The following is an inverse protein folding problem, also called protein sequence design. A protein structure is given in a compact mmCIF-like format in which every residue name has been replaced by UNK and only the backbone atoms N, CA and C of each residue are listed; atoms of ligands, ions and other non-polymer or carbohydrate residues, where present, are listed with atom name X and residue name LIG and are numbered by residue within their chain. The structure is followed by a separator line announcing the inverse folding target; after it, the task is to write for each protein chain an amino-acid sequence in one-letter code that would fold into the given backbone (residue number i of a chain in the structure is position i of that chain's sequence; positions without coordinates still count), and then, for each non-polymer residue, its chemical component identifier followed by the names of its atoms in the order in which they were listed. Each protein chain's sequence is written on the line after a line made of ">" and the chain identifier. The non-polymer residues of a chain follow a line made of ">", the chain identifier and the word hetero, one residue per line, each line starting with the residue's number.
data_IF_596412165471
#
_entry.id   IF_596412165471
#
_cell.length_a   1.000
_cell.length_b   1.000
_cell.length_c   1.000
_cell.angle_alpha   90.00
_cell.angle_beta   90.00
_cell.angle_gamma   90.00
#
_symmetry.space_group_name_H-M   'P 1'
#
loop_
_entity.id
_entity.type
_entity.pdbx_description
1 polymer ?
#
# COMPACT_ATOMS: atom_id res chain seq x y z
N UNK A 1 -1.51 20.02 22.59
CA UNK A 1 -1.91 18.78 21.49
C UNK A 1 -0.78 18.18 21.51
N UNK A 2 -1.11 16.55 21.85
CA UNK A 2 -0.32 15.86 21.93
C UNK A 2 -0.49 14.78 20.67
N UNK A 3 0.92 14.16 19.84
CA UNK A 3 0.95 12.95 19.21
C UNK A 3 1.73 12.58 19.16
N UNK A 4 1.65 10.87 18.44
CA UNK A 4 2.47 9.79 18.87
C UNK A 4 2.27 9.21 18.15
N UNK A 5 3.28 8.60 17.12
CA UNK A 5 3.53 7.43 15.84
C UNK A 5 4.07 6.59 15.98
N UNK A 6 3.76 5.51 15.47
CA UNK A 6 4.93 4.24 15.70
C UNK A 6 6.00 4.41 14.64
N UNK A 7 6.42 5.03 14.20
CA UNK A 7 7.46 5.44 13.16
C UNK A 7 8.42 6.62 13.35
N UNK A 8 9.72 6.62 13.25
CA UNK A 8 10.20 7.92 13.08
C UNK A 8 9.91 9.01 11.56
N UNK A 9 9.87 9.86 11.49
CA UNK A 9 10.23 10.58 10.37
C UNK A 9 11.23 11.56 10.09
N UNK A 10 11.97 11.25 9.39
CA UNK A 10 13.37 12.06 9.51
C UNK A 10 12.92 13.08 8.56
N UNK A 11 11.78 13.60 7.90
CA UNK A 11 11.44 15.13 7.33
C UNK A 11 10.78 16.12 8.55
N UNK A 12 10.39 15.56 9.80
CA UNK A 12 9.89 15.98 10.81
C UNK A 12 10.19 17.19 11.70
N UNK A 13 11.63 17.38 11.51
CA UNK A 13 12.61 18.41 12.31
C UNK A 13 12.27 19.60 10.73
N UNK A 14 12.57 19.23 9.85
CA UNK A 14 12.24 20.14 8.96
C UNK A 14 11.16 21.01 8.55
N UNK A 15 9.83 20.02 8.72
CA UNK A 15 8.23 20.35 8.50
C UNK A 15 8.19 21.39 9.79
N UNK A 16 8.78 21.14 10.82
CA UNK A 16 8.51 21.72 11.83
C UNK A 16 8.92 23.14 11.90
N UNK A 17 10.19 23.49 11.36
CA UNK A 17 10.97 24.24 11.47
C UNK A 17 10.21 25.08 10.31
N UNK A 18 10.10 24.54 8.78
CA UNK A 18 9.30 25.46 7.87
C UNK A 18 8.14 26.27 7.93
N UNK A 19 7.16 25.19 8.91
CA UNK A 19 5.62 25.67 9.47
C UNK A 19 6.39 26.54 11.09
N UNK A 20 7.21 26.74 11.54
CA UNK A 20 7.56 27.55 12.41
C UNK A 20 6.90 27.07 14.45
N UNK A 21 6.82 25.44 13.84
CA UNK A 21 6.28 25.33 15.31
C UNK A 21 7.12 24.81 15.67
N UNK A 22 6.94 25.27 17.47
CA UNK A 22 7.75 25.04 18.35
C UNK A 22 7.26 23.90 18.84
N UNK A 23 7.78 22.66 19.10
CA UNK A 23 7.42 21.23 19.42
C UNK A 23 8.61 20.83 20.74
N UNK A 24 8.09 20.29 21.67
CA UNK A 24 9.08 19.09 21.75
C UNK A 24 9.11 17.24 21.59
N UNK A 25 10.10 16.82 21.07
CA UNK A 25 10.03 15.98 20.36
C UNK A 25 11.29 14.72 21.37
N UNK A 26 10.84 13.49 21.56
CA UNK A 26 11.43 12.68 22.04
C UNK A 26 11.34 11.55 20.92
N UNK A 27 11.74 10.04 21.41
CA UNK A 27 11.92 8.79 21.11
C UNK A 27 11.58 7.96 22.33
N UNK A 28 10.90 7.16 22.65
CA UNK A 28 10.22 6.40 23.43
C UNK A 28 10.32 4.62 23.10
N UNK A 29 10.68 3.87 23.75
CA UNK A 29 10.24 2.32 23.60
C UNK A 29 9.18 1.54 24.49
N UNK A 30 8.50 1.31 23.70
CA UNK A 30 7.26 0.50 24.45
C UNK A 30 8.03 -0.20 25.36
N UNK A 31 7.50 -1.07 26.88
CA UNK A 31 8.00 -1.60 27.69
C UNK A 31 6.80 -2.78 27.23
N UNK A 32 7.56 -4.18 26.45
CA UNK A 32 6.70 -5.40 26.53
C UNK A 32 6.75 -5.89 25.35
N UNK A 33 5.95 -6.52 24.31
CA UNK A 33 5.72 -7.03 23.09
C UNK A 33 5.05 -5.88 21.96
N UNK A 34 6.25 -6.03 21.23
CA UNK A 34 5.28 -4.29 20.08
C UNK A 34 4.87 -5.54 19.20
N UNK A 35 4.51 -6.77 19.29
CA UNK A 35 3.90 -7.41 18.13
C UNK A 35 2.50 -7.65 18.75
N UNK A 36 2.35 -7.58 20.16
CA UNK A 36 0.88 -8.05 20.83
C UNK A 36 0.21 -6.84 20.81
N UNK A 37 1.37 -5.77 20.85
CA UNK A 37 0.68 -4.43 21.23
C UNK A 37 0.35 -4.26 20.07
N UNK A 38 0.24 -4.87 18.41
CA UNK A 38 0.59 -4.66 17.05
C UNK A 38 -1.03 -5.29 16.59
N UNK A 39 -0.70 -6.78 17.28
CA UNK A 39 -1.57 -7.61 16.82
C UNK A 39 -3.27 -7.41 17.95
N UNK A 40 -3.17 -6.60 19.08
CA UNK A 40 -4.46 -5.59 19.46
C UNK A 40 -4.91 -4.89 18.65
N UNK A 41 -3.99 -3.70 18.61
CA UNK A 41 -4.37 -2.31 17.91
C UNK A 41 -4.88 -2.62 16.29
N UNK A 42 -4.25 -4.14 15.47
CA UNK A 42 -4.91 -4.23 14.56
C UNK A 42 -4.84 -5.84 14.04
N UNK A 43 -6.58 -5.59 13.11
CA UNK A 43 -6.83 -7.31 12.99
C UNK A 43 -6.01 -7.33 11.67
N UNK A 44 -4.80 -7.71 12.17
CA UNK A 44 -3.90 -8.40 11.00
C UNK A 44 -4.25 -9.48 10.30
N UNK A 45 -5.17 -10.31 11.03
CA UNK A 45 -5.85 -11.71 10.31
C UNK A 45 -6.85 -11.12 9.24
N UNK A 46 -7.47 -10.17 9.21
CA UNK A 46 -8.53 -9.81 8.25
C UNK A 46 -7.90 -9.09 8.05
N UNK A 47 -6.65 -8.37 7.77
CA UNK A 47 -5.95 -7.67 7.20
C UNK A 47 -5.32 -8.53 5.72
N UNK A 48 -4.88 -9.62 6.19
CA UNK A 48 -4.28 -10.75 5.60
C UNK A 48 -5.05 -11.46 4.45
N UNK A 49 -6.37 -11.67 5.15
CA UNK A 49 -7.12 -12.05 4.42
C UNK A 49 -7.85 -11.34 3.20
N UNK A 50 -7.81 -9.83 3.94
CA UNK A 50 -7.89 -9.28 2.31
C UNK A 50 -7.07 -9.33 1.31
N UNK A 51 -6.07 -9.50 1.84
CA UNK A 51 -4.80 -9.24 0.78
C UNK A 51 -5.08 -10.77 0.15
N UNK A 52 -5.33 -11.79 0.09
CA UNK A 52 -5.27 -12.87 -0.08
C UNK A 52 -6.75 -12.98 -1.31
N UNK A 53 -7.43 -12.78 -0.77
CA UNK A 53 -8.76 -12.06 -1.61
C UNK A 53 -8.72 -11.09 -2.68
N UNK A 54 -8.14 -10.24 -2.42
CA UNK A 54 -7.27 -9.35 -3.36
C UNK A 54 -6.76 -9.99 -4.91
N UNK A 55 -5.45 -11.03 -4.26
CA UNK A 55 -5.11 -11.47 -5.12
C UNK A 55 -5.78 -12.62 -6.10
N UNK A 56 -6.59 -13.66 -5.02
CA UNK A 56 -7.57 -14.52 -5.40
C UNK A 56 -8.94 -13.99 -6.64
N UNK A 57 -9.15 -12.83 -6.87
CA UNK A 57 -10.36 -12.08 -6.92
C UNK A 57 -9.35 -11.30 -8.56
N UNK A 58 -8.37 -10.91 -8.44
CA UNK A 58 -7.78 -10.09 -9.55
C UNK A 58 -6.85 -10.69 -10.70
N UNK A 59 -5.96 -11.93 -10.23
CA UNK A 59 -5.52 -12.78 -11.28
C UNK A 59 -6.31 -13.42 -12.45
N UNK A 60 -7.33 -14.36 -11.99
CA UNK A 60 -8.28 -14.52 -13.25
C UNK A 60 -8.46 -13.45 -13.70
N UNK A 61 -8.95 -11.99 -13.53
CA UNK A 61 -9.44 -11.03 -13.97
C UNK A 61 -8.52 -10.66 -14.97
N UNK A 62 -7.16 -10.53 -14.77
CA UNK A 62 -6.22 -9.85 -15.39
C UNK A 62 -5.40 -10.96 -16.00
N UNK A 63 -5.88 -11.90 -16.15
CA UNK A 63 -5.30 -12.90 -17.07
C UNK A 63 -5.93 -13.41 -17.98
N UNK A 64 -7.40 -12.50 -18.25
CA UNK A 64 -8.51 -12.43 -19.37
C UNK A 64 -7.76 -10.99 -20.01
N UNK A 65 -7.27 -10.00 -19.41
CA UNK A 65 -7.00 -9.05 -20.54
C UNK A 65 -5.56 -9.22 -21.20
N UNK A 66 -6.04 -8.56 -22.34
CA UNK A 66 -5.06 -8.77 -23.53
C UNK A 66 -3.91 -7.78 -23.05
N UNK A 67 -2.60 -7.20 -22.60
CA UNK A 67 -1.52 -6.47 -22.62
C UNK A 67 -1.77 -5.41 -24.06
N UNK A 68 -1.75 -6.11 -25.38
CA UNK A 68 -1.52 -5.16 -26.79
C UNK A 68 -2.57 -4.71 -26.87
N UNK A 69 -3.88 -4.32 -26.78
CA UNK A 69 -4.60 -3.72 -26.60
C UNK A 69 -4.50 -2.42 -25.50
N UNK A 70 -4.41 -1.23 -25.97
CA UNK A 70 -4.06 -0.09 -25.05
C UNK A 70 -5.46 0.09 -24.34
N UNK A 71 -6.68 0.28 -24.73
CA UNK A 71 -8.14 0.75 -23.98
C UNK A 71 -8.23 -0.67 -23.36
N UNK A 72 -7.86 -1.84 -23.21
CA UNK A 72 -8.57 -2.67 -22.40
C UNK A 72 -7.18 -2.53 -20.97
N UNK A 73 -6.07 -2.69 -21.70
CA UNK A 73 -4.78 -2.45 -20.88
C UNK A 73 -5.13 -1.41 -19.68
N UNK A 74 -5.60 0.25 -20.12
CA UNK A 74 -6.07 1.41 -19.27
C UNK A 74 -6.41 0.80 -18.42
N UNK A 75 -8.00 0.48 -18.91
CA UNK A 75 -8.85 0.30 -17.86
C UNK A 75 -8.71 -0.97 -17.29
N UNK A 76 -7.82 -2.14 -17.36
CA UNK A 76 -7.84 -2.74 -16.15
C UNK A 76 -6.67 -2.32 -15.47
N UNK A 77 -5.80 -1.31 -15.97
CA UNK A 77 -4.73 -0.87 -14.98
C UNK A 77 -5.65 0.04 -13.74
N UNK A 78 -6.45 1.12 -14.62
CA UNK A 78 -6.74 1.97 -13.32
C UNK A 78 -7.73 1.09 -12.76
N UNK A 79 -8.60 0.11 -13.04
CA UNK A 79 -9.62 -0.40 -11.83
C UNK A 79 -8.39 -1.33 -11.31
N UNK A 80 -7.34 -2.06 -11.44
CA UNK A 80 -6.55 -2.36 -10.46
C UNK A 80 -5.86 -1.58 -9.34
N UNK A 81 -5.55 -0.36 -9.73
CA UNK A 81 -5.31 1.05 -9.38
C UNK A 81 -6.46 0.95 -7.93
N UNK A 82 -7.29 1.64 -8.55
CA UNK A 82 -8.71 1.53 -7.80
C UNK A 82 -8.96 0.68 -6.27
N UNK A 83 -8.74 -0.82 -7.01
CA UNK A 83 -8.87 -1.72 -5.87
C UNK A 83 -7.75 -1.25 -5.04
N UNK A 84 -6.77 -1.75 -5.37
CA UNK A 84 -5.26 -1.56 -4.57
C UNK A 84 -5.47 -0.76 -3.42
N UNK A 85 -5.48 1.02 -3.93
CA UNK A 85 -6.49 1.95 -2.89
C UNK A 85 -7.19 2.30 -1.90
N UNK A 86 -7.89 1.16 -1.50
CA UNK A 86 -8.48 0.34 -0.87
C UNK A 86 -7.32 0.14 0.49
N UNK A 87 -6.48 -0.75 0.55
CA UNK A 87 -5.75 -0.55 1.32
C UNK A 87 -5.04 0.52 1.66
N UNK A 88 -4.78 1.78 1.64
CA UNK A 88 -4.18 2.76 1.93
C UNK A 88 -4.49 3.16 3.07
N UNK A 89 -6.24 2.92 3.28
CA UNK A 89 -7.11 3.60 4.32
C UNK A 89 -7.07 2.52 5.41
N UNK A 90 -7.14 1.27 4.95
CA UNK A 90 -6.62 0.02 6.50
C UNK A 90 -5.20 -0.83 6.65
N UNK A 91 -4.22 -0.44 5.78
CA UNK A 91 -3.12 -1.26 5.91
C UNK A 91 -2.25 -0.02 6.70
N UNK A 92 -1.89 -0.25 8.05
CA UNK A 92 -1.56 0.53 8.76
C UNK A 92 0.08 1.37 8.42
N UNK A 93 0.83 0.20 7.73
CA UNK A 93 2.20 0.44 6.83
C UNK A 93 2.80 0.15 7.76
N UNK A 94 2.66 -0.91 9.09
CA UNK A 94 4.08 -1.82 9.90
C UNK A 94 5.28 -1.95 9.30
N UNK A 95 6.29 -1.91 9.99
CA UNK A 95 7.31 -2.60 9.76
C UNK A 95 7.13 -3.91 9.67
N UNK A 96 7.85 -4.90 8.86
CA UNK A 96 8.11 -6.12 8.72
C UNK A 96 8.55 -6.51 10.14
N UNK A 97 9.22 -6.58 10.95
CA UNK A 97 9.35 -6.97 12.45
C UNK A 97 8.37 -7.44 13.31
N UNK A 98 7.18 -6.65 12.42
CA UNK A 98 5.52 -6.13 13.67
C UNK A 98 4.88 -7.39 12.81
N UNK A 99 5.18 -8.40 11.51
CA UNK A 99 4.08 -8.51 10.65
C UNK A 99 4.38 -10.20 11.09
N UNK A 100 3.07 -11.12 10.95
CA UNK A 100 3.09 -12.48 10.76
C UNK A 100 4.54 -12.90 9.40
N UNK A 101 5.21 -13.37 10.07
CA UNK A 101 6.11 -13.90 8.99
C UNK A 101 5.46 -14.40 7.47
N UNK A 102 4.78 -15.27 7.08
CA UNK A 102 4.48 -15.22 5.73
C UNK A 102 3.05 -14.16 5.91
N UNK A 103 3.37 -12.52 5.81
CA UNK A 103 1.98 -12.01 5.42
C UNK A 103 1.48 -11.72 4.48
N UNK A 104 0.53 -11.98 4.10
CA UNK A 104 0.09 -12.44 2.62
C UNK A 104 0.04 -10.66 1.80
N UNK A 105 0.36 -9.84 2.83
CA UNK A 105 0.44 -7.74 1.97
C UNK A 105 1.47 -8.36 0.95
N UNK A 106 2.69 -8.79 1.34
CA UNK A 106 3.45 -9.15 0.30
C UNK A 106 3.88 -9.80 -0.96
N UNK A 107 3.02 -10.59 -0.79
CA UNK A 107 2.57 -11.34 -2.26
C UNK A 107 1.22 -10.79 -3.13
N UNK A 108 0.32 -9.70 -2.18
CA UNK A 108 -0.65 -8.63 -3.17
C UNK A 108 0.37 -7.43 -3.83
N UNK A 109 1.50 -7.25 -2.97
CA UNK A 109 1.98 -6.40 -3.28
C UNK A 109 2.45 -6.53 -4.47
N UNK A 110 3.70 -7.60 -4.55
CA UNK A 110 4.30 -8.38 -5.66
C UNK A 110 3.57 -8.88 -7.02
N UNK A 111 2.44 -8.66 -6.68
CA UNK A 111 0.86 -9.00 -7.38
C UNK A 111 0.88 -7.71 -8.13
N UNK A 112 0.28 -6.87 -7.36
CA UNK A 112 -0.32 -5.51 -7.44
C UNK A 112 0.95 -4.81 -8.85
N UNK A 113 2.30 -5.04 -8.16
CA UNK A 113 3.26 -4.47 -8.98
C UNK A 113 3.88 -4.94 -10.30
N UNK A 114 3.76 -6.47 -10.44
CA UNK A 114 4.10 -7.01 -11.57
C UNK A 114 2.89 -7.24 -12.29
N UNK A 115 1.52 -6.96 -12.47
CA UNK A 115 0.70 -7.10 -13.16
C UNK A 115 0.20 -5.23 -13.54
N UNK A 116 0.78 -4.27 -12.78
CA UNK A 116 0.97 -2.77 -13.34
C UNK A 116 1.80 -2.45 -14.40
N UNK A 117 3.26 -3.25 -13.91
CA UNK A 117 4.14 -3.25 -14.83
C UNK A 117 3.51 -3.78 -16.79
N UNK A 118 2.98 -4.92 -16.11
CA UNK A 118 2.46 -5.93 -17.43
C UNK A 118 2.00 -4.88 -18.34
N UNK A 119 0.53 -4.03 -17.12
CA UNK A 119 -0.50 -3.30 -18.01
C UNK A 119 0.20 -1.59 -19.11
N UNK A 120 1.42 -1.66 -18.22
CA UNK A 120 1.82 -0.09 -18.41
C UNK A 120 2.01 0.37 -20.13
N UNK A 121 2.69 -0.20 -20.67
CA UNK A 121 2.62 0.25 -22.11
C UNK A 121 1.62 -0.03 -22.48
N UNK A 122 0.37 -0.67 -22.95
CA UNK A 122 -0.82 -0.31 -22.87
C UNK A 122 -1.69 0.75 -22.87
N UNK A 123 -1.58 1.10 -21.19
CA UNK A 123 -2.58 2.00 -20.45
C UNK A 123 -1.60 3.64 -21.15
N UNK A 124 -0.29 3.83 -21.33
CA UNK A 124 0.29 4.83 -21.41
C UNK A 124 0.21 5.42 -22.93
N UNK A 125 0.39 4.11 -24.17
CA UNK A 125 -0.08 4.07 -25.47
C UNK A 125 -1.45 4.66 -25.51
N UNK A 126 -2.57 3.95 -24.95
CA UNK A 126 -3.85 4.78 -24.58
C UNK A 126 -4.14 6.26 -24.71
N UNK A 127 -3.39 6.54 -23.44
CA UNK A 127 -3.38 7.86 -22.75
C UNK A 127 -2.99 8.66 -23.51
N UNK A 128 -1.93 8.73 -24.57
CA UNK A 128 -1.14 9.51 -25.85
C UNK A 128 -2.70 9.66 -26.37
N UNK A 129 -3.06 8.78 -27.11
CA UNK A 129 -4.19 9.00 -28.00
C UNK A 129 -5.35 9.44 -27.70
N UNK A 130 -5.66 9.68 -26.49
CA UNK A 130 -6.40 10.75 -26.26
C UNK A 130 -6.04 12.22 -26.38
N UNK A 131 -4.70 12.34 -25.96
CA UNK A 131 -4.39 13.67 -26.04
C UNK A 131 -3.59 14.42 -27.48
N UNK A 132 -4.18 13.73 -28.25
CA UNK A 132 -3.89 13.97 -30.04
C UNK A 132 -5.52 14.17 -30.26
#
# INVERSE_FOLDING_TARGET
>A
MTWVAPRSSPELSELLSTERIAARTFFAAHEGSDVELASKAWDLGALGADYQHFVADWEPRLSAVDPASPPSAFAASQELLHAWRKFLFRDPGLPPQLLPADWPGHTAARFFDTSTQKLARGAVAFLESCLD
#
